data_IF_072282450737
#
_entry.id   IF_072282450737
#
_cell.length_a   1.000
_cell.length_b   1.000
_cell.length_c   1.000
_cell.angle_alpha   90.00
_cell.angle_beta   90.00
_cell.angle_gamma   90.00
#
_symmetry.space_group_name_H-M   'P 1'
#
loop_
_entity.id
_entity.type
_entity.pdbx_description
1 polymer ?
#
# COMPACT_ATOMS: atom_id res chain seq x y z
N UNK A 1 4.81 -19.53 -6.46
CA UNK A 1 6.16 -19.43 -5.81
C UNK A 1 5.16 -19.08 -4.42
N UNK A 2 5.12 -19.56 -3.43
CA UNK A 2 4.47 -19.40 -2.39
C UNK A 2 4.61 -18.62 -1.20
N UNK A 3 3.95 -17.89 -0.14
CA UNK A 3 3.93 -16.72 0.42
C UNK A 3 3.10 -17.13 1.68
N UNK A 4 3.82 -16.25 3.03
CA UNK A 4 3.18 -17.09 4.28
C UNK A 4 2.29 -15.73 4.55
N UNK A 5 1.00 -15.88 5.65
CA UNK A 5 0.93 -14.87 6.13
C UNK A 5 0.34 -15.85 7.63
N UNK A 6 1.32 -14.90 8.60
CA UNK A 6 1.22 -14.92 9.94
C UNK A 6 -0.49 -14.51 10.54
N UNK A 7 -1.46 -15.20 11.13
CA UNK A 7 -1.97 -15.00 11.97
C UNK A 7 -2.47 -15.19 13.35
N UNK A 8 -2.79 -14.32 13.76
CA UNK A 8 -3.53 -14.44 15.17
C UNK A 8 -4.46 -15.20 15.61
N UNK A 9 -4.93 -15.63 16.61
CA UNK A 9 -6.42 -16.66 16.41
C UNK A 9 -7.84 -15.70 16.57
N UNK A 10 -7.88 -15.07 16.11
CA UNK A 10 -8.84 -14.05 16.33
C UNK A 10 -9.96 -13.57 15.09
N UNK A 11 -10.79 -12.86 15.35
CA UNK A 11 -11.86 -12.69 14.21
C UNK A 11 -11.47 -12.12 13.27
N UNK A 12 -10.53 -11.62 13.36
CA UNK A 12 -9.73 -11.07 11.78
C UNK A 12 -9.06 -11.68 10.78
N UNK A 13 -8.35 -13.58 11.59
CA UNK A 13 -8.39 -14.60 10.79
C UNK A 13 -9.45 -15.03 10.86
N UNK A 14 -10.33 -15.20 11.33
CA UNK A 14 -11.95 -16.20 11.15
C UNK A 14 -12.47 -15.53 9.79
N UNK A 15 -12.53 -14.27 9.43
CA UNK A 15 -12.97 -13.37 8.33
C UNK A 15 -11.95 -14.24 7.21
N UNK A 16 -10.90 -13.91 7.24
CA UNK A 16 -10.03 -14.13 6.17
C UNK A 16 -10.19 -15.12 5.62
N UNK A 17 -9.88 -16.93 6.32
CA UNK A 17 -10.48 -17.94 5.87
C UNK A 17 -11.97 -17.93 5.68
N UNK A 18 -12.98 -17.13 6.31
CA UNK A 18 -13.98 -17.69 5.90
C UNK A 18 -14.65 -16.98 4.34
N UNK A 19 -14.08 -15.41 4.41
CA UNK A 19 -14.69 -15.06 3.07
C UNK A 19 -13.66 -14.76 2.38
N UNK A 20 -12.28 -15.68 2.49
CA UNK A 20 -11.56 -15.39 1.42
C UNK A 20 -10.97 -14.07 1.64
N UNK A 21 -10.84 -13.08 2.90
CA UNK A 21 -10.49 -11.72 2.80
C UNK A 21 -8.82 -11.50 3.55
N UNK A 22 -8.25 -10.76 2.61
CA UNK A 22 -7.08 -9.99 2.77
C UNK A 22 -7.23 -8.57 2.91
N UNK A 23 -7.05 -8.65 4.22
CA UNK A 23 -6.99 -6.98 4.46
C UNK A 23 -6.07 -6.02 4.47
N UNK A 24 -6.02 -4.96 3.83
CA UNK A 24 -5.03 -3.94 3.75
C UNK A 24 -4.60 -2.93 4.42
N UNK A 25 -4.01 -3.11 5.48
CA UNK A 25 -3.82 -1.74 6.47
C UNK A 25 -3.27 -0.67 6.35
N UNK A 26 -4.00 0.07 6.86
CA UNK A 26 -3.67 1.32 6.75
C UNK A 26 -2.46 2.13 7.83
N UNK A 27 -1.54 2.79 7.57
CA UNK A 27 -0.31 2.95 7.84
C UNK A 27 -0.19 3.06 9.43
N UNK A 28 -1.80 3.82 9.82
CA UNK A 28 -1.63 3.62 11.56
C UNK A 28 -1.74 2.37 12.27
N UNK A 29 -1.95 1.48 11.27
CA UNK A 29 -2.41 -0.14 11.91
C UNK A 29 -1.02 -0.75 11.68
N UNK A 30 0.12 -0.04 11.03
CA UNK A 30 1.40 -0.79 11.30
C UNK A 30 2.10 -0.51 12.67
N UNK A 31 2.94 -1.60 12.60
CA UNK A 31 3.77 -1.97 13.41
C UNK A 31 5.05 -1.00 13.87
N UNK A 32 5.68 -0.89 12.65
CA UNK A 32 6.47 0.07 12.47
C UNK A 32 5.79 2.02 12.00
N UNK A 33 6.14 2.36 12.71
CA UNK A 33 5.34 3.76 12.62
C UNK A 33 6.22 4.84 11.21
N UNK A 34 7.60 4.31 10.77
CA UNK A 34 7.60 4.59 9.68
C UNK A 34 7.82 4.07 8.31
N UNK A 35 7.18 2.78 8.27
CA UNK A 35 6.53 2.04 7.21
C UNK A 35 5.40 2.91 6.52
N UNK A 36 5.71 2.67 5.10
CA UNK A 36 4.98 3.13 4.00
C UNK A 36 5.00 4.37 3.73
N UNK A 37 5.79 5.52 5.05
CA UNK A 37 5.77 7.09 5.10
C UNK A 37 6.93 7.43 4.54
N UNK A 38 6.31 8.41 3.44
CA UNK A 38 7.54 9.60 2.32
C UNK A 38 7.61 10.73 3.23
N UNK A 39 8.67 11.00 3.06
CA UNK A 39 8.71 12.45 3.45
C UNK A 39 9.06 13.02 2.09
N UNK A 40 8.80 14.38 1.77
CA UNK A 40 8.94 14.88 0.56
C UNK A 40 9.58 16.73 0.77
N UNK A 41 10.90 16.66 -0.18
CA UNK A 41 11.19 17.94 -0.12
C UNK A 41 11.42 18.92 -1.18
N UNK A 42 11.51 19.77 -1.39
CA UNK A 42 11.74 20.87 -2.51
C UNK A 42 13.32 21.35 -2.65
N UNK A 43 13.75 20.50 -3.76
CA UNK A 43 14.75 20.86 -5.02
C UNK A 43 15.08 22.47 -5.70
N UNK A 44 16.27 22.47 -5.24
CA UNK A 44 16.96 23.58 -5.79
C UNK A 44 16.82 23.91 -7.00
N UNK A 45 16.08 23.28 -8.13
CA UNK A 45 16.44 23.22 -9.69
C UNK A 45 15.67 24.35 -10.33
N UNK A 46 15.48 25.22 -10.55
CA UNK A 46 14.80 26.41 -10.73
C UNK A 46 13.31 25.41 -12.52
N UNK A 47 14.51 25.06 -13.19
CA UNK A 47 13.55 23.77 -14.51
C UNK A 47 12.48 23.47 -13.64
N UNK A 48 12.27 22.53 -12.55
CA UNK A 48 11.11 21.67 -11.92
C UNK A 48 10.16 22.42 -11.54
N UNK A 49 10.15 23.69 -11.09
CA UNK A 49 9.41 25.02 -10.94
C UNK A 49 8.38 24.91 -12.42
N UNK A 50 9.50 25.37 -12.93
CA UNK A 50 8.88 25.51 -14.57
C UNK A 50 7.85 24.50 -15.44
N UNK A 51 8.45 23.65 -14.76
CA UNK A 51 7.21 22.25 -15.42
C UNK A 51 6.19 22.12 -14.45
N UNK A 52 6.41 22.38 -13.25
CA UNK A 52 5.15 22.24 -12.57
C UNK A 52 4.37 23.46 -12.62
N UNK A 53 4.38 24.86 -12.94
CA UNK A 53 3.87 25.99 -13.31
C UNK A 53 2.59 25.72 -14.75
N UNK A 54 3.76 24.92 -15.94
CA UNK A 54 3.54 25.00 -16.73
C UNK A 54 2.34 23.63 -16.98
N UNK A 55 2.10 22.61 -16.00
CA UNK A 55 1.39 21.71 -15.73
C UNK A 55 0.16 22.03 -15.85
N UNK A 56 -1.20 21.48 -16.73
CA UNK A 56 -2.15 21.49 -16.40
C UNK A 56 -3.12 20.97 -15.19
N UNK A 57 -4.01 21.41 -14.68
CA UNK A 57 -4.68 20.90 -13.87
C UNK A 57 -6.22 20.80 -14.02
N UNK A 58 -6.77 20.16 -13.46
CA UNK A 58 -8.36 19.33 -13.87
C UNK A 58 -9.27 20.31 -12.95
N UNK A 59 -9.27 20.38 -11.26
CA UNK A 59 -9.34 21.00 -9.94
C UNK A 59 -9.01 22.31 -9.84
N UNK A 60 -8.45 22.89 -10.45
CA UNK A 60 -7.97 24.32 -10.04
C UNK A 60 -7.96 25.11 -11.58
N UNK A 61 -7.30 26.54 -11.65
CA UNK A 61 -7.39 27.13 -12.82
C UNK A 61 -6.61 25.95 -13.72
N UNK A 62 -6.83 26.11 -14.95
CA UNK A 62 -6.29 24.39 -15.76
C UNK A 62 -4.99 24.85 -16.64
N UNK A 63 -4.12 26.23 -17.05
CA UNK A 63 -3.22 26.57 -17.29
C UNK A 63 -3.01 28.14 -16.71
N UNK A 64 -2.07 27.97 -15.61
CA UNK A 64 -1.48 29.44 -15.03
C UNK A 64 -0.71 30.22 -15.91
N UNK A 65 -0.32 29.88 -17.48
CA UNK A 65 0.12 30.34 -18.17
C UNK A 65 -0.57 32.17 -18.88
N UNK A 66 -1.98 31.85 -18.78
CA UNK A 66 -3.00 32.59 -19.35
C UNK A 66 -3.23 33.78 -17.72
N UNK A 67 -2.10 33.57 -16.79
CA UNK A 67 -2.15 34.51 -15.82
C UNK A 67 -0.69 35.03 -15.24
N UNK A 68 -0.06 34.26 -15.22
CA UNK A 68 1.57 34.13 -14.75
C UNK A 68 2.04 34.33 -16.17
N UNK A 69 3.60 35.44 -16.22
CA UNK A 69 4.18 35.35 -17.39
C UNK A 69 5.52 34.15 -17.01
N UNK A 70 5.05 33.34 -17.52
CA UNK A 70 5.84 32.06 -17.31
C UNK A 70 7.22 32.12 -18.35
N UNK A 71 7.36 32.87 -18.98
CA UNK A 71 8.56 33.28 -20.48
C UNK A 71 9.68 34.43 -19.14
N UNK A 72 9.38 34.61 -18.01
CA UNK A 72 10.24 35.32 -17.01
C UNK A 72 10.32 34.32 -16.02
N UNK A 73 11.69 34.49 -15.85
CA UNK A 73 12.28 33.69 -14.74
C UNK A 73 11.64 33.97 -12.69
N UNK A 74 11.29 35.29 -13.08
CA UNK A 74 11.23 35.80 -11.93
C UNK A 74 10.22 35.04 -10.60
N UNK A 75 8.79 34.66 -11.02
CA UNK A 75 8.36 33.56 -10.61
C UNK A 75 8.82 32.45 -9.88
N UNK A 76 9.80 31.69 -11.22
CA UNK A 76 10.60 30.75 -10.79
C UNK A 76 11.62 31.06 -9.44
N UNK A 77 12.27 31.81 -9.80
CA UNK A 77 13.48 31.61 -8.61
C UNK A 77 12.62 32.83 -7.22
N UNK A 78 11.26 33.17 -7.22
CA UNK A 78 10.47 33.60 -6.19
C UNK A 78 10.23 32.69 -5.85
N UNK A 79 9.70 31.71 -6.17
CA UNK A 79 8.75 30.44 -5.23
C UNK A 79 10.06 29.39 -4.85
N UNK A 80 11.17 29.29 -5.99
CA UNK A 80 12.64 28.22 -5.67
C UNK A 80 13.06 28.99 -4.39
N UNK A 81 13.43 30.97 -3.99
CA UNK A 81 13.64 31.22 -3.31
C UNK A 81 13.31 30.77 -1.88
N UNK A 82 11.67 30.37 -1.73
CA UNK A 82 11.09 30.79 -0.33
C UNK A 82 10.84 28.96 0.06
N UNK A 83 10.80 28.18 -1.19
CA UNK A 83 10.84 27.10 -1.20
C UNK A 83 12.10 25.66 -0.83
N UNK A 84 13.03 26.32 -1.65
CA UNK A 84 14.46 25.05 -1.35
C UNK A 84 14.66 24.76 -0.37
N UNK A 85 14.87 23.38 0.06
CA UNK A 85 15.64 22.87 1.14
C UNK A 85 14.40 22.72 1.88
N UNK A 86 13.63 23.40 1.81
CA UNK A 86 11.87 23.25 2.62
C UNK A 86 12.07 21.75 2.91
N UNK A 87 11.12 20.73 3.81
CA UNK A 87 10.61 19.67 3.73
C UNK A 87 9.01 19.48 4.27
N UNK A 88 8.39 19.00 3.87
CA UNK A 88 7.40 18.26 4.22
C UNK A 88 7.07 16.39 4.60
N UNK A 89 6.31 16.28 5.84
CA UNK A 89 5.74 15.15 6.16
C UNK A 89 5.24 14.73 4.93
N UNK A 90 4.67 13.19 4.58
CA UNK A 90 4.02 12.61 3.67
C UNK A 90 2.28 13.23 4.07
N UNK A 91 1.91 14.18 4.75
CA UNK A 91 0.33 14.45 5.50
C UNK A 91 0.32 15.80 4.39
N UNK A 92 -1.13 16.27 3.89
CA UNK A 92 -1.24 17.35 3.27
C UNK A 92 -1.52 19.07 4.04
N UNK A 93 -1.40 18.77 5.58
CA UNK A 93 -1.70 19.63 6.49
C UNK A 93 0.06 20.10 6.35
N UNK A 94 0.87 19.79 6.40
CA UNK A 94 2.33 19.74 6.45
C UNK A 94 2.55 20.82 4.87
N UNK A 95 2.48 20.53 3.73
CA UNK A 95 2.11 21.32 2.99
C UNK A 95 1.29 22.96 3.24
N UNK A 96 0.01 22.30 4.03
CA UNK A 96 -0.44 23.96 4.62
C UNK A 96 -0.11 24.49 5.10
N UNK A 97 0.25 24.40 6.70
CA UNK A 97 1.48 25.01 7.27
C UNK A 97 2.58 25.75 6.59
N UNK A 98 3.10 24.83 5.53
CA UNK A 98 4.44 25.78 5.03
C UNK A 98 3.68 26.82 4.21
N UNK A 99 2.55 26.93 3.22
CA UNK A 99 2.05 27.89 2.59
C UNK A 99 1.77 28.98 3.54
N UNK A 100 0.91 28.69 4.80
CA UNK A 100 0.18 29.49 6.02
C UNK A 100 1.94 30.83 5.94
N UNK A 101 3.12 29.58 6.67
CA UNK A 101 3.89 30.50 7.14
C UNK A 101 4.37 31.16 6.09
N UNK A 102 4.39 31.35 4.68
CA UNK A 102 5.13 32.08 3.64
C UNK A 102 3.87 32.87 2.80
N UNK A 103 2.82 33.19 3.30
CA UNK A 103 1.72 33.42 2.70
C UNK A 103 1.95 34.80 2.20
N UNK A 104 2.37 35.28 2.76
CA UNK A 104 2.90 37.14 2.04
C UNK A 104 3.89 37.01 0.94
N UNK A 105 4.88 36.05 1.26
CA UNK A 105 5.80 36.08 0.28
C UNK A 105 5.67 35.52 -0.96
N UNK A 106 4.88 34.04 -1.22
CA UNK A 106 3.91 33.65 -1.80
C UNK A 106 3.38 34.69 -3.10
N UNK A 107 2.23 35.28 -2.25
CA UNK A 107 1.26 36.41 -2.57
C UNK A 107 2.20 37.52 -3.68
N UNK A 108 3.55 37.75 -3.07
CA UNK A 108 4.32 39.12 -3.50
C UNK A 108 5.03 38.39 -4.56
N UNK A 109 4.90 37.73 -5.30
CA UNK A 109 6.00 36.54 -5.66
C UNK A 109 5.18 36.30 -6.77
N UNK A 110 3.50 35.81 -6.39
CA UNK A 110 2.96 36.17 -7.42
C UNK A 110 2.46 37.14 -8.42
N UNK A 111 2.23 38.32 -7.75
CA UNK A 111 2.04 39.59 -8.20
C UNK A 111 3.10 40.05 -9.25
N UNK A 112 4.34 39.95 -8.81
CA UNK A 112 5.34 40.13 -9.08
C UNK A 112 5.74 39.36 -10.55
N UNK A 113 5.08 38.06 -10.81
CA UNK A 113 5.43 37.27 -11.35
C UNK A 113 3.80 37.24 -12.62
N UNK A 114 2.71 38.13 -12.49
CA UNK A 114 1.53 38.17 -13.40
C UNK A 114 2.13 39.14 -14.46
N UNK A 115 1.06 38.38 -15.61
CA UNK A 115 1.12 39.31 -16.38
C UNK A 115 0.48 40.32 -16.42
N UNK A 116 0.19 41.69 -17.12
CA UNK A 116 -0.39 42.72 -17.06
C UNK A 116 -1.30 42.60 -17.00
N UNK A 117 -2.35 43.18 -16.06
CA UNK A 117 -3.95 42.86 -16.24
C UNK A 117 -4.65 43.04 -17.36
N UNK A 118 -4.52 43.94 -18.39
CA UNK A 118 -4.88 44.36 -19.55
C UNK A 118 -4.85 42.50 -20.67
N UNK A 119 -3.88 42.14 -20.28
CA UNK A 119 -3.59 41.22 -21.27
C UNK A 119 -4.28 39.65 -20.37
N UNK A 120 -4.72 39.70 -19.15
CA UNK A 120 -5.33 38.64 -18.76
C UNK A 120 -6.98 38.55 -19.16
N UNK A 121 -7.10 37.51 -19.98
CA UNK A 121 -8.96 37.47 -20.28
C UNK A 121 -9.69 38.04 -18.73
N UNK A 122 -11.01 39.08 -19.03
CA UNK A 122 -11.32 39.38 -17.93
C UNK A 122 -12.28 38.09 -17.43
N UNK A 123 -12.74 37.35 -18.17
CA UNK A 123 -13.27 36.18 -18.12
C UNK A 123 -12.93 35.26 -16.76
N UNK A 124 -11.72 35.07 -16.48
CA UNK A 124 -10.63 34.64 -15.54
C UNK A 124 -11.69 35.41 -14.02
N UNK A 125 -11.60 36.57 -14.27
CA UNK A 125 -12.02 37.26 -12.64
C UNK A 125 -12.83 37.58 -12.34
N UNK A 126 -13.87 37.47 -13.38
CA UNK A 126 -15.31 37.24 -13.26
C UNK A 126 -16.20 39.03 -12.79
N UNK A 127 -15.28 40.27 -13.36
CA UNK A 127 -15.75 41.62 -13.23
C UNK A 127 -15.69 42.06 -11.27
N UNK A 128 -14.46 41.14 -10.60
CA UNK A 128 -14.49 41.10 -9.28
C UNK A 128 -13.42 42.86 -9.31
N UNK A 129 -14.52 43.34 -8.27
CA UNK A 129 -13.69 45.28 -7.56
C UNK A 129 -12.11 45.33 -7.70
N UNK A 130 -11.73 43.90 -6.88
CA UNK A 130 -10.80 43.40 -6.88
C UNK A 130 -9.42 42.30 -7.57
N UNK A 131 -9.23 42.58 -9.12
CA UNK A 131 -9.44 41.44 -10.36
C UNK A 131 -7.97 40.92 -9.90
N UNK A 132 -6.67 41.89 -9.09
CA UNK A 132 -5.15 41.65 -9.01
C UNK A 132 -5.38 40.57 -7.97
N UNK A 133 -6.39 40.80 -6.54
CA UNK A 133 -6.54 39.85 -5.27
C UNK A 133 -7.18 38.36 -6.15
N UNK A 134 -7.61 38.19 -6.91
CA UNK A 134 -8.84 37.56 -7.11
C UNK A 134 -7.71 36.23 -7.97
N UNK A 135 -6.87 37.41 -9.25
CA UNK A 135 -5.83 36.35 -9.54
C UNK A 135 -4.58 35.86 -9.04
N UNK A 136 -4.32 36.58 -8.13
CA UNK A 136 -3.23 36.00 -7.11
C UNK A 136 -4.05 34.95 -6.35
N UNK A 137 -5.02 35.09 -5.81
CA UNK A 137 -5.71 33.56 -4.99
C UNK A 137 -5.95 32.55 -6.14
N UNK A 138 -6.34 33.12 -7.29
CA UNK A 138 -6.50 31.94 -8.51
C UNK A 138 -5.41 31.06 -8.52
N UNK A 139 -4.05 32.00 -8.63
CA UNK A 139 -2.50 31.40 -8.76
C UNK A 139 -2.27 30.20 -7.45
N UNK A 140 -2.22 31.37 -6.18
CA UNK A 140 -1.70 30.38 -5.18
C UNK A 140 -2.37 29.28 -5.00
N UNK A 141 -3.72 29.02 -5.35
CA UNK A 141 -4.76 27.87 -4.97
C UNK A 141 -3.86 26.91 -6.18
N UNK A 142 -3.88 27.23 -7.50
CA UNK A 142 -3.61 26.49 -8.69
C UNK A 142 -2.15 25.90 -8.53
N UNK A 143 -1.02 26.67 -7.80
CA UNK A 143 0.14 26.14 -7.75
C UNK A 143 0.31 24.92 -6.55
N UNK A 144 -0.68 25.29 -5.17
CA UNK A 144 -0.80 24.16 -4.04
C UNK A 144 -1.87 23.01 -4.82
N UNK A 145 -2.40 23.19 -5.89
CA UNK A 145 -3.22 22.23 -5.74
C UNK A 145 -2.34 20.93 -6.68
N UNK A 146 -1.31 22.20 -7.60
CA UNK A 146 -0.33 21.31 -8.29
C UNK A 146 1.15 20.13 -7.86
N UNK A 147 0.78 21.05 -6.36
CA UNK A 147 1.72 20.41 -5.40
C UNK A 147 1.17 18.90 -4.44
N UNK A 148 -0.41 19.28 -4.26
CA UNK A 148 -0.87 18.25 -3.79
C UNK A 148 -0.77 17.05 -4.24
N UNK A 149 -0.99 17.19 -5.80
CA UNK A 149 -1.32 15.63 -6.59
C UNK A 149 0.07 15.05 -6.55
N UNK A 150 1.10 15.74 -6.34
CA UNK A 150 2.26 15.09 -6.25
C UNK A 150 2.81 14.58 -4.46
N UNK A 151 1.81 14.57 -3.57
CA UNK A 151 1.69 13.94 -2.15
C UNK A 151 0.93 12.81 -2.05
N UNK A 152 1.10 11.71 -1.94
CA UNK A 152 0.44 10.45 -1.63
C UNK A 152 0.04 10.41 -0.17
N UNK A 153 -1.39 10.68 -0.43
CA UNK A 153 -1.85 11.00 1.32
C UNK A 153 -1.44 9.84 2.42
N UNK A 154 -1.85 8.15 2.12
CA UNK A 154 -1.57 7.56 2.13
C UNK A 154 -1.83 6.34 1.34
N UNK A 155 -0.95 5.00 1.91
CA UNK A 155 -0.96 3.60 1.21
C UNK A 155 -1.24 2.80 2.53
N UNK A 156 -2.32 1.63 1.63
CA UNK A 156 -2.90 0.25 2.25
C UNK A 156 -2.02 -0.83 2.28
N UNK A 157 -1.63 -1.41 2.46
CA UNK A 157 -0.84 -2.82 2.29
C UNK A 157 -1.26 -3.96 2.95
N UNK A 158 -0.68 -5.47 2.74
CA UNK A 158 -0.92 -6.77 3.09
C UNK A 158 0.21 -7.31 3.09
N UNK A 159 0.76 -8.04 4.08
CA UNK A 159 2.73 -8.26 3.89
C UNK A 159 2.00 -9.25 3.85
N UNK A 160 3.44 -10.12 3.64
CA UNK A 160 3.37 -11.66 3.84
C UNK A 160 4.89 -11.74 3.77
N UNK A 161 5.57 -13.22 4.50
CA UNK A 161 6.71 -13.19 4.83
C UNK A 161 7.05 -14.30 3.56
N UNK A 162 8.40 -14.85 3.33
CA UNK A 162 8.67 -15.71 2.27
C UNK A 162 9.44 -17.04 3.14
N UNK A 163 9.38 -16.45 4.75
CA UNK A 163 9.48 -17.79 5.29
C UNK A 163 8.31 -18.26 6.61
N UNK A 164 8.32 -18.97 6.34
CA UNK A 164 7.06 -19.83 7.38
C UNK A 164 7.35 -20.45 8.50
N UNK A 165 8.74 -20.34 8.77
CA UNK A 165 8.96 -20.84 10.12
C UNK A 165 9.80 -19.75 11.00
N UNK A 166 9.72 -18.39 10.44
CA UNK A 166 10.60 -17.42 11.66
C UNK A 166 9.87 -17.02 12.84
N UNK A 167 11.02 -17.30 13.69
CA UNK A 167 10.42 -17.40 15.59
C UNK A 167 10.05 -15.91 15.68
N UNK A 168 10.45 -14.91 15.25
CA UNK A 168 10.12 -13.91 15.64
C UNK A 168 9.06 -13.88 15.23
N UNK A 169 8.45 -13.69 13.72
CA UNK A 169 6.90 -14.15 12.65
C UNK A 169 6.20 -14.18 14.06
N UNK A 170 6.38 -15.60 14.06
CA UNK A 170 5.49 -16.54 15.08
C UNK A 170 5.08 -16.25 16.38
N UNK A 171 6.53 -15.61 16.71
CA UNK A 171 5.95 -14.46 18.48
C UNK A 171 5.24 -13.47 18.46
N UNK A 172 5.40 -12.39 17.18
CA UNK A 172 4.55 -11.13 16.90
C UNK A 172 3.35 -11.36 16.27
N UNK A 173 3.56 -12.16 15.04
CA UNK A 173 2.40 -12.25 14.31
C UNK A 173 1.16 -13.03 14.54
N UNK A 174 1.79 -14.50 15.08
CA UNK A 174 0.87 -15.66 15.30
C UNK A 174 0.34 -16.04 16.79
N UNK A 175 0.15 -14.78 17.03
CA UNK A 175 -0.76 -14.65 18.79
C UNK A 175 0.79 -15.09 19.45
N UNK A 176 2.29 -15.24 19.69
CA UNK A 176 2.71 -16.04 20.07
C UNK A 176 2.66 -17.01 20.29
N UNK A 177 2.93 -17.70 18.83
CA UNK A 177 3.02 -19.52 18.57
C UNK A 177 1.43 -20.34 18.76
N UNK A 178 0.04 -18.96 18.75
CA UNK A 178 -0.93 -19.83 19.23
C UNK A 178 -2.05 -19.51 17.86
N UNK A 179 -1.41 -19.15 17.15
CA UNK A 179 -2.12 -18.52 15.87
C UNK A 179 -1.30 -19.80 14.98
N UNK A 180 -1.78 -19.25 13.50
CA UNK A 180 -1.27 -20.14 12.54
C UNK A 180 -0.71 -18.86 11.16
N UNK A 181 0.05 -19.90 10.04
CA UNK A 181 0.17 -19.52 9.10
C UNK A 181 -0.51 -20.00 8.24
N UNK A 182 -0.93 -18.80 7.01
CA UNK A 182 -1.79 -19.45 5.78
C UNK A 182 -0.58 -19.58 4.62
N UNK A 183 -0.85 -20.59 3.93
CA UNK A 183 0.07 -20.67 2.56
C UNK A 183 -0.93 -20.24 1.96
N UNK A 184 -0.49 -19.45 1.03
CA UNK A 184 -1.07 -18.42 -0.08
C UNK A 184 0.18 -18.98 -1.05
N UNK A 185 -0.73 -19.53 -2.68
CA UNK A 185 -0.46 -19.61 -3.88
C UNK A 185 -0.26 -18.34 -4.38
N UNK A 186 0.84 -17.58 -5.21
CA UNK A 186 1.09 -16.46 -6.39
C UNK A 186 0.86 -17.14 -7.69
N UNK A 187 0.21 -15.96 -8.61
CA UNK A 187 0.17 -16.33 -10.04
C UNK A 187 1.41 -15.62 -10.43
N UNK A 188 2.46 -16.35 -11.48
CA UNK A 188 3.44 -15.88 -12.39
C UNK A 188 3.27 -15.10 -13.64
N UNK A 189 3.71 -14.26 -14.13
CA UNK A 189 3.23 -13.79 -15.60
C UNK A 189 4.52 -14.69 -16.04
N UNK A 190 4.34 -15.13 -17.55
CA UNK A 190 4.65 -15.92 -18.38
C UNK A 190 6.68 -15.86 -18.81
N UNK A 191 6.78 -14.49 -18.25
CA UNK A 191 8.02 -14.26 -18.15
C UNK A 191 8.82 -14.18 -17.12
N UNK A 192 8.15 -14.71 -15.79
CA UNK A 192 8.60 -15.70 -14.61
C UNK A 192 9.64 -14.22 -13.70
N UNK A 193 9.11 -12.78 -14.26
CA UNK A 193 9.90 -11.65 -13.94
C UNK A 193 8.87 -10.85 -12.61
N UNK A 194 7.26 -11.39 -12.37
CA UNK A 194 6.57 -10.84 -11.34
C UNK A 194 5.34 -11.72 -11.06
N UNK A 195 5.56 -11.71 -9.76
CA UNK A 195 4.66 -12.76 -9.21
C UNK A 195 3.53 -11.49 -8.88
N UNK A 196 2.10 -12.14 -8.63
CA UNK A 196 0.75 -11.31 -8.51
C UNK A 196 -0.57 -12.06 -7.95
N UNK A 197 -1.32 -11.28 -7.43
CA UNK A 197 -2.51 -12.45 -7.22
C UNK A 197 -3.76 -10.80 -7.57
N UNK A 198 -4.70 -12.02 -8.09
CA UNK A 198 -6.28 -11.68 -8.76
C UNK A 198 -6.93 -11.84 -7.65
N UNK A 199 -7.29 -10.14 -7.13
CA UNK A 199 -7.96 -9.99 -5.87
C UNK A 199 -9.79 -9.15 -6.38
N UNK A 200 -10.91 -9.58 -6.08
CA UNK A 200 -11.86 -9.08 -5.81
C UNK A 200 -12.26 -7.80 -5.12
N UNK A 201 -13.20 -6.55 -4.98
CA UNK A 201 -13.85 -5.79 -3.89
C UNK A 201 -14.86 -6.39 -3.58
N UNK A 202 -15.52 -7.52 -3.67
CA UNK A 202 -16.61 -8.26 -3.07
C UNK A 202 -16.82 -9.96 -3.54
N UNK A 203 -17.13 -10.70 -2.55
CA UNK A 203 -17.26 -11.92 -3.26
C UNK A 203 -18.08 -13.06 -4.32
N UNK A 204 -19.16 -11.94 -4.46
CA UNK A 204 -19.85 -12.09 -5.72
C UNK A 204 -19.36 -11.06 -6.89
N UNK A 205 -18.30 -10.04 -6.62
CA UNK A 205 -18.10 -9.31 -7.80
C UNK A 205 -17.25 -10.26 -9.16
N UNK A 206 -17.74 -10.08 -10.42
CA UNK A 206 -16.90 -10.27 -11.90
C UNK A 206 -15.43 -8.90 -11.83
N UNK A 207 -15.25 -7.79 -11.09
CA UNK A 207 -14.78 -7.35 -11.50
C UNK A 207 -13.21 -7.85 -10.79
N UNK A 208 -12.11 -7.91 -11.42
CA UNK A 208 -10.73 -8.58 -10.46
C UNK A 208 -9.52 -7.56 -10.78
N UNK A 209 -8.86 -7.68 -10.00
CA UNK A 209 -7.63 -6.50 -10.02
C UNK A 209 -6.32 -7.40 -9.73
N UNK A 210 -5.56 -7.04 -10.45
CA UNK A 210 -4.48 -7.86 -10.62
C UNK A 210 -3.45 -6.94 -9.57
N UNK A 211 -2.93 -7.58 -8.10
CA UNK A 211 -2.47 -6.55 -7.71
C UNK A 211 -0.55 -7.61 -7.50
N UNK A 212 0.64 -6.66 -7.94
CA UNK A 212 1.80 -7.14 -7.65
C UNK A 212 2.25 -7.30 -6.62
N UNK A 213 2.93 -8.63 -6.56
CA UNK A 213 3.52 -9.13 -5.81
C UNK A 213 4.93 -8.43 -5.39
N UNK A 214 5.97 -7.53 -4.50
CA UNK A 214 6.84 -6.62 -4.66
C UNK A 214 7.97 -7.58 -3.76
N UNK A 215 9.05 -7.84 -3.75
CA UNK A 215 9.70 -8.17 -2.28
C UNK A 215 10.03 -6.77 -1.40
N UNK A 216 10.43 -6.76 -0.08
CA UNK A 216 10.99 -5.76 0.66
C UNK A 216 12.04 -5.54 0.44
N UNK A 217 13.11 -4.41 0.49
CA UNK A 217 14.56 -4.29 0.14
C UNK A 217 14.69 -3.41 1.96
N UNK A 218 15.49 -4.19 2.82
CA UNK A 218 15.87 -3.57 3.74
C UNK A 218 17.14 -2.54 3.92
N UNK A 219 16.16 -1.13 3.78
CA UNK A 219 17.67 -0.06 4.10
C UNK A 219 17.12 0.66 5.48
N UNK A 220 18.68 1.66 5.42
CA UNK A 220 18.21 2.66 7.09
C UNK A 220 18.16 3.56 6.51
N UNK A 221 18.09 3.80 5.22
CA UNK A 221 17.95 4.91 4.18
C UNK A 221 16.79 5.98 4.56
N UNK A 222 16.64 7.14 4.94
CA UNK A 222 15.55 8.07 4.84
C UNK A 222 14.71 7.87 3.20
N UNK A 223 13.22 7.63 3.47
CA UNK A 223 12.33 7.35 2.40
C UNK A 223 11.97 9.32 1.78
N UNK A 224 13.03 9.88 1.38
CA UNK A 224 12.70 11.13 0.88
C UNK A 224 12.15 11.10 -0.58
N UNK A 225 11.70 12.13 -1.32
CA UNK A 225 10.81 12.56 -2.64
C UNK A 225 11.13 13.70 -2.85
N UNK A 226 11.54 14.17 -4.34
CA UNK A 226 11.49 15.45 -3.86
C UNK A 226 9.99 15.59 -5.11
N UNK A 227 9.63 17.18 -4.33
CA UNK A 227 7.95 17.22 -4.80
C UNK A 227 8.15 18.10 -6.26
N UNK A 228 9.00 18.58 -6.92
CA UNK A 228 8.72 19.37 -7.90
C UNK A 228 9.09 18.16 -8.86
N UNK A 229 9.99 17.28 -8.66
CA UNK A 229 10.35 16.30 -9.85
C UNK A 229 9.15 15.49 -10.91
N UNK A 230 9.37 15.55 -12.00
CA UNK A 230 8.10 14.75 -12.80
C UNK A 230 8.50 13.09 -12.79
N UNK A 231 7.40 12.47 -12.78
CA UNK A 231 7.29 11.23 -12.88
C UNK A 231 8.10 10.24 -12.03
N UNK A 232 8.54 10.22 -10.75
CA UNK A 232 9.37 9.44 -10.11
C UNK A 232 8.47 8.99 -9.56
N UNK A 233 8.77 7.26 -9.97
CA UNK A 233 8.31 6.01 -9.34
C UNK A 233 8.48 5.64 -8.08
N UNK A 234 7.83 6.15 -6.85
CA UNK A 234 7.95 5.82 -6.10
C UNK A 234 7.36 5.07 -5.17
N UNK A 235 7.05 3.89 -5.95
CA UNK A 235 6.15 2.50 -5.91
C UNK A 235 7.75 2.06 -4.86
N UNK A 236 8.87 2.22 -5.88
CA UNK A 236 9.62 1.06 -5.08
C UNK A 236 10.26 1.64 -3.67
N UNK A 237 9.64 3.13 -3.06
CA UNK A 237 10.22 3.71 -1.80
C UNK A 237 9.16 2.82 -1.14
N UNK A 238 7.79 2.77 -1.55
CA UNK A 238 7.35 2.13 -0.58
C UNK A 238 7.26 0.39 -0.34
N UNK A 239 8.30 -0.37 -0.83
CA UNK A 239 9.09 -1.58 -0.75
C UNK A 239 10.66 -1.30 -0.16
N UNK A 240 10.52 -0.18 0.77
CA UNK A 240 12.07 -0.30 1.39
C UNK A 240 11.48 0.11 2.97
N UNK A 241 12.18 -0.57 3.69
CA UNK A 241 12.07 -0.91 5.38
C UNK A 241 13.01 -1.11 6.55
N UNK A 242 13.14 -0.62 7.51
CA UNK A 242 13.93 -0.57 8.14
C UNK A 242 14.67 -1.98 8.32
N UNK A 243 16.15 -1.96 8.01
CA UNK A 243 16.71 -2.96 8.67
C UNK A 243 16.29 -3.98 9.57
N UNK A 244 16.08 -3.82 10.78
CA UNK A 244 15.21 -4.11 12.41
C UNK A 244 14.12 -5.26 11.85
N UNK A 245 13.42 -4.67 10.47
CA UNK A 245 12.96 -5.85 10.32
C UNK A 245 12.69 -6.63 9.46
N UNK A 246 14.52 -6.97 9.00
CA UNK A 246 14.12 -8.00 7.96
C UNK A 246 14.59 -9.22 8.01
N UNK A 247 14.15 -10.09 9.21
CA UNK A 247 13.29 -11.00 9.82
C UNK A 247 12.35 -11.23 9.58
N UNK A 248 11.42 -10.55 8.82
CA UNK A 248 10.12 -10.65 8.01
C UNK A 248 9.96 -10.99 7.05
N UNK A 249 10.92 -11.03 6.08
CA UNK A 249 11.64 -11.71 4.91
C UNK A 249 10.42 -11.15 3.61
N UNK A 250 9.44 -10.20 4.10
CA UNK A 250 8.63 -9.78 3.38
C UNK A 250 8.27 -9.28 2.19
N UNK A 251 7.15 -9.84 1.51
CA UNK A 251 6.33 -9.27 0.36
C UNK A 251 4.87 -8.80 0.60
N UNK A 252 5.12 -7.76 -0.49
CA UNK A 252 4.05 -6.93 -0.44
C UNK A 252 3.01 -6.41 -1.59
N UNK A 253 1.95 -6.40 -1.77
CA UNK A 253 0.94 -5.98 -2.35
C UNK A 253 0.09 -4.38 -1.81
N UNK A 254 0.02 -3.92 -2.37
CA UNK A 254 -0.10 -2.19 -1.67
C UNK A 254 -0.88 -1.63 -2.76
N UNK A 255 -1.89 -0.49 -2.02
CA UNK A 255 -2.97 0.12 -2.81
C UNK A 255 -2.78 2.03 -2.22
N UNK A 256 -1.70 2.36 -2.98
CA UNK A 256 -1.59 4.36 -2.62
C UNK A 256 -3.12 4.81 -2.86
N UNK A 257 -3.73 5.75 -1.78
CA UNK A 257 -4.30 6.67 -2.45
C UNK A 257 -4.16 8.01 -3.19
N UNK A 258 -4.64 8.05 -4.50
CA UNK A 258 -4.73 8.81 -5.09
C UNK A 258 -5.25 10.42 -4.45
N UNK A 259 -3.86 10.93 -4.78
CA UNK A 259 -4.48 12.27 -4.43
C UNK A 259 -5.39 13.34 -5.60
N UNK A 260 -6.50 13.52 -5.35
CA UNK A 260 -7.28 14.27 -6.03
C UNK A 260 -6.91 15.78 -6.14
N UNK A 261 -6.87 16.43 -5.07
CA UNK A 261 -6.42 17.82 -4.72
C UNK A 261 -7.37 18.52 -4.08
N UNK A 262 -7.40 19.75 -4.05
CA UNK A 262 -7.74 21.08 -2.85
C UNK A 262 -9.68 21.02 -3.29
N UNK A 263 -9.87 20.27 -4.47
CA UNK A 263 -11.26 20.54 -5.09
C UNK A 263 -12.44 19.34 -5.05
N UNK A 264 -11.99 18.24 -4.65
CA UNK A 264 -12.97 17.07 -4.41
C UNK A 264 -11.89 16.47 -3.14
N UNK A 265 -11.00 16.85 -2.36
CA UNK A 265 -10.56 15.56 -1.20
C UNK A 265 -10.52 16.28 -0.02
N UNK A 266 -10.95 17.73 -0.54
CA UNK A 266 -11.24 18.68 1.13
C UNK A 266 -13.21 18.49 1.99
N UNK A 267 -13.77 18.18 0.50
CA UNK A 267 -15.42 18.49 1.27
C UNK A 267 -15.11 16.40 1.77
N UNK A 268 -14.30 16.11 1.69
CA UNK A 268 -13.83 14.23 1.80
C UNK A 268 -13.15 13.56 2.81
N UNK A 269 -12.22 14.86 3.16
CA UNK A 269 -11.50 14.79 4.33
C UNK A 269 -12.69 14.73 5.89
N UNK A 270 -13.73 14.71 6.20
CA UNK A 270 -14.35 14.82 6.83
C UNK A 270 -15.32 13.34 6.67
N UNK A 271 -15.37 12.60 5.74
CA UNK A 271 -16.10 11.02 5.51
C UNK A 271 -14.83 10.33 5.29
N UNK A 272 -13.89 10.48 4.57
CA UNK A 272 -13.18 9.13 4.42
C UNK A 272 -12.12 8.61 5.60
N UNK A 273 -12.32 8.13 6.55
CA UNK A 273 -11.76 7.42 7.24
C UNK A 273 -10.35 6.78 7.18
N UNK A 274 -9.22 7.58 6.57
CA UNK A 274 -8.20 7.15 6.68
C UNK A 274 -7.01 5.83 7.50
N UNK A 275 -7.70 5.81 8.81
CA UNK A 275 -7.29 4.58 9.52
C UNK A 275 -7.82 3.44 9.43
N UNK A 276 -8.80 3.24 8.48
CA UNK A 276 -9.67 2.15 7.82
C UNK A 276 -8.59 1.20 6.69
N UNK A 277 -8.42 -0.11 6.86
CA UNK A 277 -7.99 -0.25 5.58
C UNK A 277 -8.87 -0.69 4.57
N UNK A 278 -8.46 -1.61 3.88
CA UNK A 278 -9.00 -2.07 2.54
C UNK A 278 -9.48 -3.72 2.46
N UNK A 279 -10.66 -4.30 2.02
CA UNK A 279 -10.78 -5.60 2.43
C UNK A 279 -11.37 -5.65 1.02
N UNK A 280 -10.13 -6.98 0.27
CA UNK A 280 -10.10 -7.49 -0.74
C UNK A 280 -10.61 -8.99 -0.79
N UNK A 281 -11.04 -10.18 -1.94
CA UNK A 281 -11.56 -11.14 -1.66
C UNK A 281 -10.57 -11.99 -2.79
N UNK A 282 -9.98 -13.09 -2.00
CA UNK A 282 -8.85 -13.89 -2.83
C UNK A 282 -9.69 -14.99 -3.76
N UNK A 283 -9.51 -15.82 -4.91
CA UNK A 283 -9.68 -17.31 -4.93
C UNK A 283 -9.68 -17.96 -3.95
N UNK A 284 -10.49 -19.14 -3.66
CA UNK A 284 -10.35 -20.15 -2.95
C UNK A 284 -9.06 -20.72 -3.04
N UNK A 285 -8.81 -21.01 -4.37
CA UNK A 285 -7.66 -21.79 -4.73
C UNK A 285 -6.09 -21.36 -5.02
N UNK A 286 -6.33 -19.75 -4.13
CA UNK A 286 -5.36 -19.34 -3.38
C UNK A 286 -4.53 -19.80 -2.39
N UNK A 287 -5.59 -20.16 -1.13
CA UNK A 287 -5.22 -20.66 -0.02
C UNK A 287 -4.54 -22.26 -0.07
N UNK A 288 -3.40 -22.73 -0.22
CA UNK A 288 -2.69 -23.96 -0.19
C UNK A 288 -2.64 -24.90 0.75
N UNK A 289 -2.80 -23.98 1.94
CA UNK A 289 -2.61 -24.99 3.42
C UNK A 289 -2.47 -23.73 4.21
N UNK A 290 -2.55 -24.46 5.65
CA UNK A 290 -2.24 -24.20 6.99
C UNK A 290 -1.65 -24.38 7.70
N UNK A 291 -0.66 -23.99 8.20
CA UNK A 291 0.92 -24.61 9.60
C UNK A 291 0.13 -24.07 10.78
N UNK A 292 -0.40 -24.94 11.87
CA UNK A 292 -1.01 -24.46 13.07
C UNK A 292 0.01 -24.52 14.24
N UNK A 293 0.28 -23.27 14.50
CA UNK A 293 0.93 -23.10 16.27
C UNK A 293 0.85 -24.19 17.13
N UNK A 294 2.14 -24.53 17.46
CA UNK A 294 2.40 -25.92 18.66
C UNK A 294 1.50 -25.01 19.87
N UNK A 295 0.96 -24.06 20.42
CA UNK A 295 -0.17 -23.95 21.19
C UNK A 295 -1.66 -23.72 20.88
N UNK A 296 -1.97 -24.17 19.19
CA UNK A 296 -3.12 -23.93 18.72
C UNK A 296 -4.12 -25.30 19.00
N UNK A 297 -5.34 -24.89 20.05
CA UNK A 297 -5.85 -26.07 20.70
C UNK A 297 -6.61 -26.83 19.42
N UNK A 298 -7.04 -28.35 19.92
CA UNK A 298 -7.50 -29.34 18.60
C UNK A 298 -8.95 -28.91 18.48
N UNK A 299 -9.40 -28.17 18.99
CA UNK A 299 -11.24 -27.53 18.77
C UNK A 299 -10.60 -26.75 17.63
N UNK A 300 -9.99 -25.41 17.64
CA UNK A 300 -9.60 -24.64 16.62
C UNK A 300 -8.95 -25.07 15.44
N UNK A 301 -8.11 -26.27 15.22
CA UNK A 301 -7.73 -26.56 14.28
C UNK A 301 -9.07 -27.39 13.69
N UNK A 302 -10.05 -27.92 14.36
CA UNK A 302 -10.92 -28.61 13.83
C UNK A 302 -11.69 -27.32 13.03
N UNK A 303 -11.89 -26.34 13.77
CA UNK A 303 -13.03 -25.07 13.14
C UNK A 303 -12.39 -24.52 12.36
N UNK A 304 -11.30 -24.57 12.12
CA UNK A 304 -10.50 -23.82 10.81
C UNK A 304 -10.98 -24.80 9.60
N UNK A 305 -10.28 -26.41 9.75
CA UNK A 305 -10.66 -27.15 8.82
C UNK A 305 -12.12 -27.60 8.34
N UNK A 306 -13.12 -27.17 9.19
CA UNK A 306 -14.02 -26.74 8.62
C UNK A 306 -14.59 -25.58 7.78
N UNK A 307 -14.34 -24.79 7.73
CA UNK A 307 -13.87 -23.80 7.46
C UNK A 307 -13.20 -23.78 5.71
N UNK A 308 -12.24 -24.26 5.62
CA UNK A 308 -11.48 -24.43 4.75
C UNK A 308 -12.27 -25.54 3.67
N UNK A 309 -12.82 -26.55 4.87
CA UNK A 309 -13.73 -27.86 3.95
C UNK A 309 -14.92 -27.09 2.99
N UNK A 310 -15.59 -26.09 3.61
CA UNK A 310 -17.00 -25.46 3.53
C UNK A 310 -16.39 -24.71 1.97
N UNK A 311 -15.23 -23.66 1.67
CA UNK A 311 -15.09 -22.90 1.30
C UNK A 311 -14.59 -23.72 -0.11
N UNK A 312 -13.90 -24.90 -0.19
CA UNK A 312 -13.05 -25.94 -0.93
C UNK A 312 -14.25 -26.69 -1.88
N UNK A 313 -15.81 -27.29 -1.13
CA UNK A 313 -16.67 -27.71 -1.66
C UNK A 313 -17.73 -26.75 -2.67
N UNK A 314 -17.31 -25.54 -2.13
CA UNK A 314 -18.09 -24.79 -3.19
C UNK A 314 -16.85 -23.91 -4.15
N UNK A 315 -15.85 -24.64 -4.47
CA UNK A 315 -14.88 -23.71 -5.47
C UNK A 315 -15.19 -24.51 -6.80
N UNK A 316 -15.31 -23.73 -7.74
CA UNK A 316 -15.07 -24.33 -9.24
C UNK A 316 -14.15 -25.37 -9.31
N UNK A 317 -12.93 -24.70 -8.71
CA UNK A 317 -11.77 -25.61 -9.38
C UNK A 317 -10.87 -26.07 -7.87
N UNK A 318 -11.19 -26.71 -6.74
CA UNK A 318 -10.49 -27.05 -5.78
C UNK A 318 -9.20 -27.90 -6.10
N UNK A 319 -7.91 -26.79 -5.59
CA UNK A 319 -6.91 -27.94 -5.69
C UNK A 319 -6.83 -28.56 -3.80
N UNK A 320 -5.60 -29.52 -4.05
CA UNK A 320 -5.21 -30.15 -2.67
C UNK A 320 -5.20 -28.77 -1.64
N UNK A 321 -5.30 -28.90 -0.62
CA UNK A 321 -4.80 -28.35 0.78
C UNK A 321 -4.41 -28.90 1.51
N UNK A 322 -3.22 -28.29 2.33
CA UNK A 322 -2.48 -29.31 3.37
C UNK A 322 -2.29 -28.65 4.80
N UNK A 323 -2.28 -29.12 5.60
CA UNK A 323 -2.43 -29.06 7.18
C UNK A 323 -1.20 -29.67 7.64
N UNK A 324 -0.89 -28.90 8.23
CA UNK A 324 0.63 -29.18 8.87
C UNK A 324 0.44 -28.58 10.39
N UNK A 325 0.52 -29.70 11.18
CA UNK A 325 1.03 -29.04 13.20
C UNK A 325 2.60 -29.28 13.08
N UNK A 326 2.71 -27.96 13.95
CA UNK A 326 4.46 -27.73 14.35
C UNK A 326 4.79 -27.54 15.57
N UNK A 327 5.59 -27.51 16.06
CA UNK A 327 6.23 -27.51 17.25
C UNK A 327 7.18 -26.61 17.60
N UNK A 328 7.51 -26.24 18.75
CA UNK A 328 8.44 -25.23 19.01
C UNK A 328 9.29 -26.45 20.21
N UNK A 329 10.76 -26.08 19.94
CA UNK A 329 11.86 -26.59 20.41
C UNK A 329 12.62 -26.00 21.84
N UNK A 330 12.86 -26.48 22.24
CA UNK A 330 13.60 -25.48 23.97
C UNK A 330 14.63 -24.90 23.55
N UNK A 331 14.74 -24.82 22.33
CA UNK A 331 15.66 -23.24 21.73
C UNK A 331 14.90 -22.40 20.82
N UNK A 332 13.61 -22.67 21.09
CA UNK A 332 12.80 -21.79 20.36
C UNK A 332 12.79 -21.53 18.61
N UNK A 333 13.09 -23.12 17.95
CA UNK A 333 13.13 -23.16 17.37
C UNK A 333 11.53 -23.99 16.63
N UNK A 334 11.13 -23.55 15.31
CA UNK A 334 9.89 -24.10 14.96
C UNK A 334 10.00 -24.91 13.85
N UNK A 335 9.56 -26.28 13.92
CA UNK A 335 9.18 -27.34 12.96
C UNK A 335 8.27 -27.79 12.64
N UNK A 336 8.20 -28.61 11.67
CA UNK A 336 6.68 -29.10 11.49
C UNK A 336 7.33 -30.66 11.44
N UNK A 337 5.60 -31.23 12.57
CA UNK A 337 5.78 -32.12 13.11
C UNK A 337 4.95 -33.90 12.22
N UNK A 338 3.45 -32.87 11.54
CA UNK A 338 3.29 -33.38 10.88
C UNK A 338 2.37 -32.74 10.00
N UNK A 339 1.92 -33.56 8.41
CA UNK A 339 1.53 -33.19 7.52
C UNK A 339 0.15 -34.08 7.10
N UNK A 340 -0.87 -33.33 6.71
CA UNK A 340 -1.98 -34.17 6.19
C UNK A 340 -2.47 -33.21 4.90
N UNK A 341 -3.08 -34.04 4.18
CA UNK A 341 -3.31 -33.26 2.78
C UNK A 341 -4.83 -33.65 2.42
N UNK A 342 -6.22 -32.31 1.88
CA UNK A 342 -7.34 -32.58 1.71
C UNK A 342 -7.44 -32.54 0.57
N UNK A 343 -7.72 -33.30 -0.43
CA UNK A 343 -7.64 -33.83 -2.21
C UNK A 343 -9.46 -33.35 -1.94
N UNK A 344 -10.38 -32.97 -3.30
CA UNK A 344 -11.28 -32.64 -3.71
C UNK A 344 -11.28 -34.42 -4.59
N UNK A 345 -12.16 -35.19 -3.97
CA UNK A 345 -12.24 -36.12 -4.95
C UNK A 345 -13.92 -36.28 -5.73
N UNK A 346 -13.84 -36.85 -6.89
CA UNK A 346 -15.10 -36.27 -7.66
C UNK A 346 -16.13 -37.39 -7.17
N UNK A 347 -17.39 -36.72 -6.49
CA UNK A 347 -18.44 -37.44 -6.32
C UNK A 347 -18.46 -38.04 -4.79
N UNK A 348 -17.50 -37.36 -4.11
CA UNK A 348 -16.78 -37.55 -2.70
C UNK A 348 -16.95 -36.65 -1.47
N UNK A 349 -17.15 -36.61 -0.69
CA UNK A 349 -17.12 -35.43 0.13
C UNK A 349 -15.41 -35.49 0.81
N UNK A 350 -14.88 -33.88 0.95
CA UNK A 350 -13.67 -33.92 1.28
C UNK A 350 -12.89 -34.57 2.27
N UNK A 351 -12.07 -35.49 1.79
CA UNK A 351 -10.75 -36.43 3.15
C UNK A 351 -9.57 -35.67 2.89
N UNK A 352 -9.65 -36.04 4.54
CA UNK A 352 -8.16 -35.21 4.54
C UNK A 352 -7.55 -37.17 5.09
N UNK A 353 -6.13 -37.05 4.61
CA UNK A 353 -5.25 -38.50 4.79
C UNK A 353 -4.09 -37.89 5.21
N UNK A 354 -3.57 -38.36 6.48
CA UNK A 354 -2.35 -38.41 6.71
C UNK A 354 -0.93 -38.61 5.80
N UNK A 355 0.21 -37.41 5.74
CA UNK A 355 1.04 -38.19 4.69
C UNK A 355 2.11 -38.65 5.75
N UNK A 356 2.96 -39.38 4.78
CA UNK A 356 3.97 -40.15 5.42
C UNK A 356 4.97 -39.53 5.15
N UNK A 357 5.99 -39.82 5.71
CA UNK A 357 7.39 -39.00 6.22
C UNK A 357 8.14 -38.84 4.31
N UNK A 358 7.95 -39.41 3.16
CA UNK A 358 8.87 -39.01 2.25
C UNK A 358 7.58 -38.04 1.46
N UNK A 359 6.32 -38.10 1.64
CA UNK A 359 5.48 -36.72 1.10
C UNK A 359 5.11 -35.54 1.57
N UNK A 360 5.88 -35.62 2.90
CA UNK A 360 5.59 -34.35 3.53
C UNK A 360 7.07 -34.07 3.73
N UNK A 361 8.39 -34.31 3.32
CA UNK A 361 9.48 -34.19 2.77
C UNK A 361 9.17 -33.19 1.53
N UNK A 362 8.63 -34.11 0.24
CA UNK A 362 8.82 -33.37 -0.95
C UNK A 362 7.75 -32.08 -1.02
N UNK A 363 6.44 -32.38 -0.24
CA UNK A 363 5.90 -31.17 -0.12
C UNK A 363 6.01 -29.97 0.46
N UNK A 364 6.91 -30.34 1.78
CA UNK A 364 7.30 -29.10 2.43
C UNK A 364 8.73 -28.43 1.22
N UNK A 365 9.28 -29.33 1.03
CA UNK A 365 10.32 -28.75 -0.28
C UNK A 365 9.68 -27.70 -1.64
N UNK A 366 8.41 -28.56 -1.97
CA UNK A 366 8.09 -27.83 -2.99
C UNK A 366 7.34 -26.44 -2.56
N UNK A 367 6.93 -26.09 -1.39
CA UNK A 367 6.43 -25.04 -0.94
C UNK A 367 7.13 -24.41 -0.47
N UNK A 368 8.39 -24.35 -0.27
CA UNK A 368 9.50 -23.80 0.04
C UNK A 368 9.29 -23.82 1.44
N UNK A 369 9.15 -24.77 2.79
CA UNK A 369 9.03 -24.47 3.63
C UNK A 369 10.22 -25.44 4.40
N UNK A 370 11.53 -25.21 4.11
CA UNK A 370 12.94 -25.66 4.85
C UNK A 370 13.19 -25.66 6.13
N UNK A 371 13.36 -26.73 6.59
CA UNK A 371 13.78 -27.50 8.11
C UNK A 371 14.70 -26.80 8.65
#
# INVERSE_FOLDING_TARGET
>A
MYLFKYYRPDFFFDKAIRYNELYFSAPAQLNDPNDLNLDYRFDNRLNLWSYLLHSKCEYSYEDLSHILDLSQLKIVQGLNKIFKGKRIKGNLESLDNLFDEHLDDIRKVIREGMLPINRINPIIYDNSPEPEQKLVTICENGIKERLYRKIIPAVFSVSFSSNALDRMMWAHYAGGFSGCVVIYETQQRVDNTLSFMKLRDNVFSSNTFTFPIKPIKYSNQAKEVSLLEPGVDITELFCVKNRFWKYESEYRMFVPEANVGIGNERDVKDIINRNVGHIFHHDVSAIQGVIFGPRMSTLKKEEIWQTIKSNMENATNPKPCYFFDSELSPTGKIAISMGQQAIPMQGYALIKTTMNSTQLSEILNDIGIAK
#
